data_IF_390856067760
#
_entry.id   IF_390856067760
#
_cell.length_a   1.000
_cell.length_b   1.000
_cell.length_c   1.000
_cell.angle_alpha   90.00
_cell.angle_beta   90.00
_cell.angle_gamma   90.00
#
_symmetry.space_group_name_H-M   'P 1'
#
loop_
_entity.id
_entity.type
_entity.pdbx_description
1 polymer ?
#
# COMPACT_ATOMS: atom_id res chain seq x y z
N UNK A 1 18.64 0.83 -25.55
CA UNK A 1 17.08 0.16 -24.59
C UNK A 1 17.41 0.76 -23.35
N UNK A 2 16.53 2.23 -23.43
CA UNK A 2 16.28 3.02 -21.61
C UNK A 2 15.20 1.86 -21.64
N UNK A 3 15.59 1.11 -20.54
CA UNK A 3 14.71 0.52 -19.52
C UNK A 3 14.51 1.37 -18.11
N UNK A 4 13.85 2.30 -18.29
CA UNK A 4 12.92 3.13 -17.89
C UNK A 4 11.84 3.12 -17.17
N UNK A 5 12.03 1.47 -16.05
CA UNK A 5 10.75 1.15 -15.35
C UNK A 5 10.65 2.26 -14.31
N UNK A 6 9.37 3.23 -14.43
CA UNK A 6 9.43 4.16 -13.96
C UNK A 6 9.26 3.49 -12.25
N UNK A 7 10.28 4.09 -11.32
CA UNK A 7 10.18 3.55 -9.80
C UNK A 7 8.81 3.58 -9.39
N UNK A 8 8.21 2.88 -8.57
CA UNK A 8 7.22 2.96 -7.93
C UNK A 8 7.46 3.90 -6.95
N UNK A 9 6.40 4.53 -6.47
CA UNK A 9 6.40 5.67 -5.29
C UNK A 9 7.28 4.86 -3.93
N UNK A 10 6.66 3.80 -3.63
CA UNK A 10 7.17 3.12 -2.33
C UNK A 10 9.00 2.58 -2.63
N UNK A 11 9.01 2.36 -3.74
CA UNK A 11 10.75 1.76 -4.27
C UNK A 11 11.61 2.30 -3.78
N UNK A 12 11.07 4.09 -2.61
CA UNK A 12 12.33 4.95 -2.33
C UNK A 12 12.37 4.36 -0.98
N UNK A 13 11.28 3.18 -0.25
CA UNK A 13 11.64 2.79 1.11
C UNK A 13 11.53 1.09 0.80
N UNK A 14 12.96 0.45 0.81
CA UNK A 14 13.01 -0.90 0.59
C UNK A 14 12.49 -1.50 1.63
N UNK A 15 12.03 -1.46 2.78
CA UNK A 15 11.08 -1.77 3.62
C UNK A 15 9.95 -2.25 3.02
N UNK A 16 9.12 -1.50 2.72
CA UNK A 16 8.20 -1.39 2.29
C UNK A 16 8.08 -2.20 1.57
N UNK A 17 8.65 -1.96 0.49
CA UNK A 17 8.57 -2.41 -1.42
C UNK A 17 8.93 -3.83 -0.74
N UNK A 18 9.77 -4.21 -0.13
CA UNK A 18 10.04 -5.90 0.19
C UNK A 18 8.42 -6.07 0.74
N UNK A 19 8.14 -5.64 1.83
CA UNK A 19 6.82 -6.16 2.52
C UNK A 19 5.60 -6.07 1.19
N UNK A 20 5.36 -4.99 0.51
CA UNK A 20 4.51 -5.48 -0.39
C UNK A 20 4.86 -6.52 -1.60
N UNK A 21 5.81 -6.87 -1.61
CA UNK A 21 6.64 -7.90 -2.28
C UNK A 21 5.91 -9.06 -1.53
N UNK A 22 6.23 -9.41 -0.33
CA UNK A 22 5.62 -10.38 0.31
C UNK A 22 4.02 -10.59 0.49
N UNK A 23 3.43 -9.47 0.56
CA UNK A 23 2.21 -8.96 0.34
C UNK A 23 1.55 -9.71 -0.79
N UNK A 24 2.23 -9.35 -1.72
CA UNK A 24 2.12 -9.48 -3.36
C UNK A 24 1.71 -11.42 -2.97
N UNK A 25 2.74 -12.04 -2.90
CA UNK A 25 3.02 -13.48 -2.65
C UNK A 25 1.66 -14.33 -1.54
N UNK A 26 0.86 -13.35 -0.79
CA UNK A 26 0.13 -14.55 0.43
C UNK A 26 -0.80 -15.12 -0.57
N UNK A 27 -1.60 -16.15 -0.67
CA UNK A 27 -3.23 -16.17 -0.40
C UNK A 27 -3.68 -15.05 -0.71
N UNK A 28 -5.10 -15.13 -1.65
CA UNK A 28 -6.07 -14.24 -1.57
C UNK A 28 -6.84 -13.85 -0.26
N UNK A 29 -7.08 -15.15 0.90
CA UNK A 29 -7.93 -14.48 1.68
C UNK A 29 -6.85 -13.96 2.86
N UNK A 30 -5.67 -14.42 3.24
CA UNK A 30 -4.68 -13.56 3.60
C UNK A 30 -4.38 -12.17 3.47
N UNK A 31 -4.33 -12.07 2.29
CA UNK A 31 -3.75 -10.68 1.40
C UNK A 31 -5.05 -9.89 1.80
N UNK A 32 -6.57 -10.26 1.59
CA UNK A 32 -7.39 -9.40 1.80
C UNK A 32 -7.74 -8.78 3.06
N UNK A 33 -7.36 -9.90 4.07
CA UNK A 33 -7.15 -9.63 5.85
C UNK A 33 -6.34 -8.93 5.73
N UNK A 34 -4.95 -8.73 5.92
CA UNK A 34 -4.09 -8.06 5.95
C UNK A 34 -4.76 -6.26 4.84
N UNK A 35 -4.97 -6.52 4.15
CA UNK A 35 -5.51 -5.24 3.33
C UNK A 35 -6.61 -4.79 4.21
N UNK A 36 -7.40 -5.15 5.23
CA UNK A 36 -8.38 -4.51 5.47
C UNK A 36 -8.16 -4.09 7.65
N UNK A 37 -7.00 -4.97 7.87
CA UNK A 37 -6.11 -4.46 8.42
C UNK A 37 -5.45 -2.97 8.32
N UNK A 38 -4.72 -3.18 7.54
CA UNK A 38 -3.82 -1.60 6.95
C UNK A 38 -5.31 -0.62 7.03
N UNK A 39 -6.23 -0.43 6.25
CA UNK A 39 -7.75 0.16 6.28
C UNK A 39 -7.69 0.74 7.25
N UNK A 40 -7.85 -0.07 8.48
CA UNK A 40 -8.53 -0.03 9.74
C UNK A 40 -7.44 1.08 10.69
N UNK A 41 -5.59 0.63 10.87
CA UNK A 41 -4.57 1.24 10.71
C UNK A 41 -4.58 2.72 10.06
N UNK A 42 -5.12 3.23 9.34
CA UNK A 42 -5.05 4.27 8.42
C UNK A 42 -6.50 4.93 9.20
N UNK A 43 -7.47 4.47 9.05
CA UNK A 43 -8.06 5.31 9.44
C UNK A 43 -8.23 5.75 10.58
N UNK A 44 -7.73 4.70 12.13
CA UNK A 44 -7.50 4.69 13.25
C UNK A 44 -6.45 6.16 13.44
N UNK A 45 -6.00 6.41 12.67
CA UNK A 45 -4.68 7.35 12.64
C UNK A 45 -5.49 8.49 11.79
N UNK A 46 -6.05 9.08 10.92
CA UNK A 46 -6.18 9.58 10.05
C UNK A 46 -7.31 9.41 8.96
N UNK A 47 -8.65 9.32 9.62
CA UNK A 47 -10.34 8.86 9.16
C UNK A 47 -10.27 9.61 8.03
N UNK A 48 -9.87 10.72 7.51
CA UNK A 48 -9.76 11.25 6.52
C UNK A 48 -8.63 11.72 5.33
N UNK A 49 -7.75 10.27 5.78
CA UNK A 49 -6.36 10.45 4.88
C UNK A 49 -6.96 10.04 3.31
N UNK A 50 -7.69 8.93 3.32
CA UNK A 50 -8.14 7.86 2.03
C UNK A 50 -8.96 9.00 1.41
N UNK A 51 -10.39 9.63 1.73
CA UNK A 51 -10.57 10.69 1.17
C UNK A 51 -9.87 12.07 0.65
N UNK A 52 -9.23 12.24 1.22
CA UNK A 52 -8.46 13.64 1.25
C UNK A 52 -7.76 13.57 -0.01
N UNK A 53 -7.36 11.96 -0.34
CA UNK A 53 -6.47 11.86 -1.45
C UNK A 53 -6.64 10.79 -2.38
N UNK A 54 -8.18 10.52 -2.56
CA UNK A 54 -8.77 9.45 -3.53
C UNK A 54 -8.66 10.25 -4.90
N UNK A 55 -8.73 11.49 -5.15
CA UNK A 55 -8.32 11.97 -6.46
C UNK A 55 -7.20 11.94 -7.17
N UNK A 56 -5.93 11.97 -6.09
CA UNK A 56 -4.77 12.00 -6.19
C UNK A 56 -4.23 10.84 -6.45
N UNK A 57 -4.92 9.80 -6.91
CA UNK A 57 -4.40 8.13 -7.03
C UNK A 57 -4.78 8.39 -8.91
N UNK A 58 -3.33 8.05 -9.57
CA UNK A 58 -3.48 7.86 -11.17
C UNK A 58 -4.49 6.76 -11.38
N UNK A 59 -5.21 7.66 -11.85
CA UNK A 59 -6.53 6.23 -12.62
C UNK A 59 -5.87 5.86 -13.87
N UNK A 60 -4.69 5.95 -14.14
CA UNK A 60 -4.28 5.65 -15.43
C UNK A 60 -3.56 4.45 -15.88
N UNK A 61 -3.23 3.64 -15.39
CA UNK A 61 -2.65 2.27 -15.54
C UNK A 61 -2.62 1.26 -14.61
N UNK A 62 -3.46 0.31 -14.88
CA UNK A 62 -3.73 -1.39 -13.88
C UNK A 62 -2.59 -2.16 -14.17
N UNK A 63 -1.27 -1.94 -13.79
CA UNK A 63 -0.11 -2.49 -14.36
C UNK A 63 0.01 -3.33 -12.98
N UNK A 64 -0.30 -3.41 -11.28
CA UNK A 64 0.28 -3.50 -10.30
C UNK A 64 -0.85 -4.62 -9.96
N UNK A 65 -0.32 -5.71 -8.92
CA UNK A 65 -1.23 -6.69 -8.31
C UNK A 65 -2.26 -6.24 -7.66
N UNK A 66 -2.01 -5.37 -7.12
CA UNK A 66 -3.28 -4.33 -6.45
C UNK A 66 -4.06 -3.35 -6.95
N UNK A 67 -4.13 -3.02 -8.34
CA UNK A 67 -4.75 -2.19 -9.05
C UNK A 67 -5.81 -2.88 -10.14
N UNK A 68 -6.30 -3.88 -9.83
CA UNK A 68 -7.60 -4.56 -10.07
C UNK A 68 -8.31 -4.78 -9.37
N UNK A 69 -7.77 -4.32 -8.27
CA UNK A 69 -8.79 -4.49 -7.15
C UNK A 69 -9.23 -3.47 -6.44
N UNK A 70 -9.89 -2.78 -6.67
CA UNK A 70 -10.36 -1.06 -6.35
C UNK A 70 -10.12 -0.83 -4.95
N UNK A 71 -10.60 -1.96 -3.94
CA UNK A 71 -9.68 -1.85 -2.35
C UNK A 71 -8.58 -1.54 -1.80
N UNK A 72 -8.16 -2.57 -2.63
CA UNK A 72 -6.21 -2.92 -2.55
C UNK A 72 -5.93 -1.43 -3.25
N UNK A 73 -6.48 -1.07 -4.62
CA UNK A 73 -5.67 -0.04 -4.66
C UNK A 73 -5.53 1.05 -3.81
N UNK A 74 -7.02 1.37 -3.27
CA UNK A 74 -7.18 3.01 -2.67
C UNK A 74 -6.66 2.84 -1.06
N UNK A 75 -6.51 1.31 -1.10
CA UNK A 75 -5.53 1.21 0.60
C UNK A 75 -4.35 1.23 0.09
N UNK A 76 -3.53 0.88 -0.83
CA UNK A 76 -2.38 1.16 -0.75
C UNK A 76 -1.81 2.44 -1.66
N UNK A 77 -2.33 2.63 -2.11
CA UNK A 77 -2.51 4.05 -2.84
C UNK A 77 -2.22 5.24 -1.39
N UNK A 78 -2.64 5.42 -0.92
CA UNK A 78 -3.36 6.01 0.93
C UNK A 78 -1.69 6.21 0.94
N UNK A 79 -1.01 4.96 1.50
CA UNK A 79 0.03 4.84 2.47
C UNK A 79 0.89 5.82 1.28
N UNK A 80 1.08 6.15 0.48
CA UNK A 80 1.92 7.16 -0.20
C UNK A 80 1.66 8.41 0.56
N UNK A 81 0.89 8.94 1.05
CA UNK A 81 0.53 10.62 2.14
C UNK A 81 0.56 9.83 3.28
N UNK A 82 1.14 8.90 3.96
CA UNK A 82 1.10 8.35 5.33
C UNK A 82 2.76 9.34 5.55
N UNK A 83 2.19 9.91 6.88
CA UNK A 83 3.22 10.96 7.65
C UNK A 83 4.44 9.30 8.49
N UNK A 84 5.68 10.26 8.90
CA UNK A 84 6.38 9.16 9.13
C UNK A 84 5.82 7.80 10.44
N UNK A 85 5.17 8.81 11.09
CA UNK A 85 4.60 7.93 12.17
C UNK A 85 3.63 6.67 12.16
N UNK A 86 2.40 7.43 10.85
CA UNK A 86 1.42 6.39 10.31
C UNK A 86 2.43 5.21 9.28
N UNK A 87 3.26 5.35 8.76
CA UNK A 87 3.89 4.91 7.95
C UNK A 87 5.24 3.87 8.70
N UNK A 88 5.63 4.49 9.96
CA UNK A 88 6.43 3.39 10.57
C UNK A 88 5.20 2.16 11.43
N UNK A 89 3.55 2.45 11.52
CA UNK A 89 2.90 1.93 12.14
C UNK A 89 2.50 0.62 11.49
N UNK A 90 2.84 1.10 10.11
CA UNK A 90 1.91 0.33 8.68
C UNK A 90 3.34 -0.81 8.35
N UNK A 91 4.60 -0.04 8.71
CA UNK A 91 5.74 -1.07 8.30
C UNK A 91 5.70 -2.15 9.64
N UNK A 92 5.34 -1.65 10.93
CA UNK A 92 5.53 -2.36 12.36
C UNK A 92 4.59 -3.47 11.81
N UNK A 93 3.49 -3.46 11.32
CA UNK A 93 2.24 -4.34 11.28
C UNK A 93 2.46 -5.33 10.13
N UNK A 94 2.83 -5.05 8.72
CA UNK A 94 3.10 -5.74 7.69
C UNK A 94 4.28 -6.49 8.26
N UNK A 95 5.46 -6.14 9.19
CA UNK A 95 6.30 -6.93 9.79
C UNK A 95 5.91 -8.33 10.49
N UNK A 96 5.50 -7.98 11.39
CA UNK A 96 4.24 -8.99 12.63
C UNK A 96 3.91 -10.14 11.51
N UNK A 97 3.06 -9.47 10.44
CA UNK A 97 2.06 -10.63 9.29
C UNK A 97 2.54 -11.21 8.66
N UNK A 98 4.09 -10.42 7.96
CA UNK A 98 4.83 -11.14 6.89
C UNK A 98 6.07 -11.54 7.01
N UNK A 99 6.86 -11.62 8.33
CA UNK A 99 8.04 -12.04 8.67
C UNK A 99 8.29 -12.79 10.13
#
# INVERSE_FOLDING_TARGET
>A
MRNNRKKRWYDNNPRLALLLNLLKNQDKECRDDIINELKEIITDYDDSLIDRHVVDFPMTEKRRWYDKDPYSWLVINSIKYADKKLLSKIIKHLTARLL
#
